data_IF_886606780503
#
_entry.id   IF_886606780503
#
_cell.length_a   1.000
_cell.length_b   1.000
_cell.length_c   1.000
_cell.angle_alpha   90.00
_cell.angle_beta   90.00
_cell.angle_gamma   90.00
#
_symmetry.space_group_name_H-M   'P 1'
#
loop_
_entity.id
_entity.type
_entity.pdbx_description
1 polymer ?
#
# COMPACT_ATOMS: atom_id res chain seq x y z
N UNK A 1 -8.58 -30.30 8.69
CA UNK A 1 -7.86 -29.25 8.86
C UNK A 1 -7.14 -29.12 7.33
N UNK A 2 -7.79 -28.13 6.46
CA UNK A 2 -7.69 -28.12 4.86
C UNK A 2 -6.17 -27.97 4.48
N UNK A 3 -6.46 -28.57 3.28
CA UNK A 3 -4.76 -29.19 2.62
C UNK A 3 -4.10 -27.91 2.48
N UNK A 4 -4.81 -26.23 1.73
CA UNK A 4 -4.10 -25.09 2.14
C UNK A 4 -3.44 -25.03 2.79
N UNK A 5 -4.37 -24.84 4.14
CA UNK A 5 -3.24 -24.28 4.94
C UNK A 5 -2.11 -25.13 5.21
N UNK A 6 -2.19 -26.64 5.37
CA UNK A 6 -1.09 -28.03 5.03
C UNK A 6 0.12 -27.41 4.34
N UNK A 7 0.15 -26.92 3.38
CA UNK A 7 0.87 -26.40 2.31
C UNK A 7 1.46 -25.21 2.69
N UNK A 8 0.70 -24.23 2.91
CA UNK A 8 0.91 -23.08 3.54
C UNK A 8 2.21 -23.01 4.85
N UNK A 9 1.40 -24.04 5.59
CA UNK A 9 2.84 -23.89 7.09
C UNK A 9 4.30 -24.93 6.45
N UNK A 10 4.01 -25.79 5.44
CA UNK A 10 4.99 -26.41 5.25
C UNK A 10 6.13 -25.28 4.23
N UNK A 11 5.48 -24.70 3.40
CA UNK A 11 6.52 -23.51 2.79
C UNK A 11 6.82 -22.68 3.68
N UNK A 12 5.96 -22.08 4.63
CA UNK A 12 6.64 -21.02 5.76
C UNK A 12 7.84 -21.68 6.28
N UNK A 13 7.90 -23.38 6.67
CA UNK A 13 9.12 -24.32 7.73
C UNK A 13 9.87 -24.01 6.56
N UNK A 14 10.14 -24.25 5.51
CA UNK A 14 11.22 -24.26 4.08
C UNK A 14 11.24 -22.94 4.17
N UNK A 15 11.18 -22.00 4.57
CA UNK A 15 11.64 -20.49 4.38
C UNK A 15 12.14 -19.86 4.85
N UNK A 16 12.11 -20.76 5.90
CA UNK A 16 12.45 -20.51 7.59
C UNK A 16 13.47 -20.57 7.75
N UNK A 17 13.67 -22.22 7.22
CA UNK A 17 15.17 -22.85 7.07
C UNK A 17 16.02 -22.22 6.19
N UNK A 18 15.42 -22.20 4.88
CA UNK A 18 16.14 -20.91 4.18
C UNK A 18 17.03 -19.54 4.44
N UNK A 19 16.05 -18.95 5.48
CA UNK A 19 16.47 -17.91 5.92
C UNK A 19 17.51 -18.06 6.84
N UNK A 20 17.33 -19.09 8.12
CA UNK A 20 18.38 -19.49 9.02
C UNK A 20 19.75 -20.07 8.19
N UNK A 21 19.85 -20.23 7.05
CA UNK A 21 21.18 -21.04 6.22
C UNK A 21 21.65 -19.70 5.52
N UNK A 22 20.70 -18.87 5.64
CA UNK A 22 21.50 -17.20 4.65
C UNK A 22 21.73 -16.35 6.20
N UNK A 23 21.50 -17.04 7.18
CA UNK A 23 22.03 -15.46 8.48
C UNK A 23 23.40 -16.35 8.77
N UNK A 24 24.13 -17.55 8.07
CA UNK A 24 25.34 -17.38 8.22
C UNK A 24 26.35 -16.66 7.27
N UNK A 25 25.67 -15.59 6.62
CA UNK A 25 26.62 -14.54 5.21
C UNK A 25 25.79 -13.47 5.95
N UNK A 26 26.66 -12.27 6.99
CA UNK A 26 26.42 -11.11 6.73
C UNK A 26 25.08 -10.59 7.58
N UNK A 27 25.21 -9.92 8.24
CA UNK A 27 23.91 -9.71 10.15
C UNK A 27 23.43 -8.30 9.35
N UNK A 28 24.01 -7.54 8.45
CA UNK A 28 23.61 -6.27 8.64
C UNK A 28 21.76 -5.45 7.07
N UNK A 29 21.85 -6.40 6.21
CA UNK A 29 21.15 -6.46 5.02
C UNK A 29 19.73 -7.26 5.75
N UNK A 30 19.69 -7.88 6.44
CA UNK A 30 18.75 -9.14 6.96
C UNK A 30 17.70 -7.99 8.06
N UNK A 31 18.06 -7.27 8.80
CA UNK A 31 17.36 -6.52 9.82
C UNK A 31 16.19 -5.47 9.25
N UNK A 32 17.22 -4.89 8.04
CA UNK A 32 16.03 -4.15 7.09
C UNK A 32 15.35 -4.72 6.21
N UNK A 33 15.35 -5.80 6.15
CA UNK A 33 14.44 -6.60 5.79
C UNK A 33 13.05 -7.39 6.28
N UNK A 34 13.61 -7.34 7.80
CA UNK A 34 12.52 -7.94 8.69
C UNK A 34 12.16 -7.26 9.06
N UNK A 35 11.87 -5.53 8.95
CA UNK A 35 11.63 -4.42 9.35
C UNK A 35 9.83 -4.00 8.51
N UNK A 36 10.31 -4.24 7.34
CA UNK A 36 9.42 -4.36 6.13
C UNK A 36 8.82 -5.15 5.78
N UNK A 37 9.15 -6.28 6.08
CA UNK A 37 8.12 -7.53 5.72
C UNK A 37 6.91 -7.73 6.14
N UNK A 38 5.95 -8.19 5.44
CA UNK A 38 4.26 -8.62 6.08
C UNK A 38 4.28 -9.64 5.59
N UNK A 39 3.87 -11.19 6.32
CA UNK A 39 3.35 -12.34 5.86
C UNK A 39 2.25 -12.03 5.80
N UNK A 40 1.78 -12.55 4.62
CA UNK A 40 0.20 -12.93 3.96
C UNK A 40 0.27 -14.12 3.55
N UNK A 41 -0.38 -14.90 3.87
CA UNK A 41 -0.94 -16.13 3.10
C UNK A 41 0.19 -16.93 3.02
N UNK A 42 1.46 -17.19 3.65
CA UNK A 42 2.64 -17.32 3.94
C UNK A 42 4.07 -16.93 2.84
N UNK A 43 3.59 -15.67 2.27
CA UNK A 43 4.75 -15.08 1.38
C UNK A 43 5.20 -13.88 2.17
N UNK A 44 6.28 -13.21 2.18
CA UNK A 44 7.48 -12.63 2.79
C UNK A 44 6.88 -11.19 1.94
N UNK A 45 5.71 -10.48 2.06
CA UNK A 45 5.96 -9.35 1.16
C UNK A 45 6.54 -8.25 1.62
N UNK A 46 7.27 -7.94 0.51
CA UNK A 46 8.04 -6.32 0.52
C UNK A 46 7.17 -5.12 0.13
N UNK A 47 7.21 -4.69 1.51
CA UNK A 47 6.30 -3.38 1.13
C UNK A 47 6.84 -2.34 0.43
N UNK A 48 8.26 -2.49 0.63
CA UNK A 48 9.06 -1.40 -0.24
C UNK A 48 8.54 -1.70 -1.98
N UNK A 49 8.71 -2.86 -2.30
CA UNK A 49 8.53 -3.22 -3.88
C UNK A 49 7.01 -2.89 -4.16
N UNK A 50 5.94 -3.35 -3.25
CA UNK A 50 4.88 -3.17 -4.00
C UNK A 50 4.73 -0.87 -3.82
N UNK A 51 5.42 -0.77 -2.91
CA UNK A 51 4.95 0.71 -3.03
C UNK A 51 5.71 1.47 -4.47
N UNK A 52 6.93 0.43 -4.83
CA UNK A 52 7.92 1.15 -6.37
C UNK A 52 6.92 0.64 -7.32
N UNK A 53 6.09 -0.41 -7.35
CA UNK A 53 4.92 -0.71 -8.44
C UNK A 53 4.31 0.20 -8.22
N UNK A 54 3.24 0.60 -7.27
CA UNK A 54 2.51 2.02 -7.60
C UNK A 54 2.78 2.67 -7.54
N UNK A 55 4.00 3.44 -7.59
CA UNK A 55 4.39 4.35 -8.19
C UNK A 55 5.02 4.39 -9.49
N UNK A 56 5.43 3.72 -10.02
CA UNK A 56 5.50 3.21 -11.46
C UNK A 56 4.66 3.00 -12.03
N UNK A 57 3.68 2.75 -11.85
CA UNK A 57 2.00 2.57 -12.84
C UNK A 57 1.86 4.37 -12.82
N UNK A 58 1.76 4.56 -11.68
CA UNK A 58 1.48 6.52 -11.76
C UNK A 58 2.28 7.01 -12.72
N UNK A 59 3.45 6.84 -12.59
CA UNK A 59 4.24 7.48 -13.27
C UNK A 59 3.82 6.99 -14.90
N UNK A 60 3.77 6.00 -15.22
CA UNK A 60 3.64 5.86 -16.39
C UNK A 60 1.91 6.00 -17.10
N UNK A 61 1.09 6.56 -15.73
CA UNK A 61 -0.47 6.63 -16.04
C UNK A 61 -0.39 8.35 -16.69
N UNK A 62 0.58 8.74 -15.80
CA UNK A 62 0.91 10.34 -15.81
C UNK A 62 1.62 10.90 -17.28
N UNK A 63 2.51 10.34 -17.03
CA UNK A 63 3.03 9.81 -18.83
C UNK A 63 2.31 9.83 -19.96
N UNK A 64 1.55 9.50 -19.88
CA UNK A 64 0.36 8.58 -21.00
C UNK A 64 -0.88 10.34 -21.03
N UNK A 65 -1.37 10.34 -20.14
CA UNK A 65 -2.33 11.08 -20.14
C UNK A 65 -2.19 12.56 -19.16
N UNK A 66 -1.30 12.91 -19.24
CA UNK A 66 -1.21 13.96 -17.89
C UNK A 66 -1.86 14.25 -17.10
N UNK A 67 -2.17 15.58 -16.60
CA UNK A 67 -2.80 16.05 -15.15
C UNK A 67 -4.77 16.28 -15.51
N UNK A 68 -5.18 16.17 -16.65
CA UNK A 68 -6.39 16.60 -16.77
C UNK A 68 -7.68 15.59 -17.14
N UNK A 69 -6.93 14.10 -16.32
CA UNK A 69 -8.49 13.45 -15.50
C UNK A 69 -8.45 13.67 -14.59
N UNK A 70 -10.27 13.03 -14.51
CA UNK A 70 -10.76 13.15 -13.12
C UNK A 70 -10.05 12.19 -12.48
N UNK A 71 -10.20 12.43 -10.95
CA UNK A 71 -9.66 11.49 -10.00
C UNK A 71 -10.48 10.14 -10.09
N UNK A 72 -11.65 10.00 -10.17
CA UNK A 72 -11.89 8.83 -10.20
C UNK A 72 -11.34 8.19 -11.47
N UNK A 73 -10.84 8.76 -12.46
CA UNK A 73 -10.82 7.78 -13.47
C UNK A 73 -9.12 7.29 -13.52
N UNK A 74 -8.77 7.49 -13.12
CA UNK A 74 -7.08 8.00 -12.16
C UNK A 74 -6.45 6.74 -11.50
N UNK A 75 -7.97 6.49 -10.39
CA UNK A 75 -8.14 5.40 -9.80
C UNK A 75 -8.41 4.23 -10.27
N UNK A 76 -9.40 4.58 -11.32
CA UNK A 76 -10.09 2.75 -12.05
C UNK A 76 -8.89 2.36 -12.86
N UNK A 77 -7.95 3.63 -13.99
CA UNK A 77 -6.78 2.66 -14.12
C UNK A 77 -5.59 2.85 -13.47
N UNK A 78 -5.25 3.05 -12.49
CA UNK A 78 -3.79 2.50 -11.48
C UNK A 78 -4.66 1.06 -10.92
N UNK A 79 -5.71 1.28 -10.68
CA UNK A 79 -6.14 0.07 -9.73
C UNK A 79 -5.75 -1.52 -11.06
N UNK A 80 -6.28 -0.80 -12.22
CA UNK A 80 -6.20 -1.61 -13.45
C UNK A 80 -4.96 -2.48 -13.19
N UNK A 81 -4.00 -1.54 -13.37
CA UNK A 81 -2.26 -1.63 -13.49
C UNK A 81 -2.12 -2.50 -12.40
N UNK A 82 -2.39 -2.14 -11.47
CA UNK A 82 -1.72 -2.99 -9.90
C UNK A 82 -2.52 -4.33 -9.97
N UNK A 83 -3.78 -4.55 -10.59
CA UNK A 83 -4.17 -5.95 -10.40
C UNK A 83 -3.51 -6.78 -11.75
N UNK A 84 -2.82 -6.30 -12.77
CA UNK A 84 -2.34 -6.59 -13.84
C UNK A 84 -1.13 -7.03 -13.65
N UNK A 85 -0.30 -6.57 -12.33
CA UNK A 85 0.81 -6.87 -11.91
C UNK A 85 0.31 -7.95 -10.39
N UNK A 86 -0.84 -8.48 -9.90
CA UNK A 86 -1.11 -9.41 -9.62
C UNK A 86 -1.19 -8.94 -8.28
N UNK A 87 -1.34 -7.66 -7.66
CA UNK A 87 -1.41 -7.35 -6.85
C UNK A 87 -3.38 -7.42 -6.34
N UNK A 88 -3.61 -7.33 -5.10
CA UNK A 88 -4.69 -7.12 -4.39
C UNK A 88 -5.01 -5.78 -3.92
N UNK A 89 -6.14 -5.41 -5.11
CA UNK A 89 -6.53 -3.73 -4.73
C UNK A 89 -7.71 -4.12 -4.62
N UNK A 90 -8.28 -3.39 -3.33
CA UNK A 90 -9.43 -2.87 -3.02
C UNK A 90 -10.01 -1.46 -2.89
N UNK A 91 -10.84 -0.67 -3.89
CA UNK A 91 -11.51 0.51 -4.54
C UNK A 91 -12.01 0.97 -3.49
N UNK A 92 -12.39 2.07 -3.19
CA UNK A 92 -13.29 2.68 -2.37
C UNK A 92 -13.58 2.18 -1.26
N UNK A 93 -12.85 0.96 -0.80
CA UNK A 93 -12.84 0.97 0.69
C UNK A 93 -13.30 1.38 1.76
N UNK A 94 -15.03 1.25 2.32
CA UNK A 94 -15.66 1.63 3.33
C UNK A 94 -15.14 1.07 4.47
N UNK A 95 -14.72 2.43 5.23
CA UNK A 95 -14.02 1.69 6.96
C UNK A 95 -14.97 2.54 7.77
N UNK A 96 -14.95 1.91 9.13
CA UNK A 96 -14.69 2.61 10.60
C UNK A 96 -14.36 2.71 11.25
N UNK A 97 -14.50 2.85 12.79
CA UNK A 97 -13.47 2.71 14.07
C UNK A 97 -14.54 3.27 15.15
N UNK A 98 -13.31 2.10 16.23
CA UNK A 98 -14.40 2.46 17.52
C UNK A 98 -13.81 3.85 18.20
N UNK A 99 -14.70 4.15 19.03
CA UNK A 99 -14.22 5.50 19.53
C UNK A 99 -15.26 4.99 21.17
N UNK A 100 -14.45 5.16 22.32
CA UNK A 100 -14.87 4.59 23.63
C UNK A 100 -15.60 3.90 23.84
N UNK A 101 -15.45 2.98 23.33
CA UNK A 101 -16.79 1.33 23.08
C UNK A 101 -17.63 1.48 21.68
N UNK A 102 -17.69 2.41 21.32
CA UNK A 102 -18.56 3.31 20.57
C UNK A 102 -18.46 2.23 18.86
N UNK A 103 -18.98 1.70 18.04
CA UNK A 103 -18.98 1.54 16.54
C UNK A 103 -19.19 2.65 15.75
N UNK A 104 -18.36 3.38 15.20
CA UNK A 104 -18.77 4.03 13.84
C UNK A 104 -18.45 3.22 12.66
N UNK A 105 -19.59 2.85 11.62
CA UNK A 105 -19.32 2.18 10.65
C UNK A 105 -19.86 3.30 9.44
N UNK A 106 -18.88 2.99 8.38
CA UNK A 106 -19.18 3.81 6.96
C UNK A 106 -18.37 5.12 7.23
N UNK A 107 -17.45 5.57 7.91
CA UNK A 107 -17.23 6.86 8.11
C UNK A 107 -16.32 7.59 7.45
N UNK A 108 -15.63 7.01 6.57
CA UNK A 108 -14.74 7.20 5.82
C UNK A 108 -14.70 6.30 4.65
N UNK A 109 -13.89 6.47 3.42
CA UNK A 109 -13.75 5.71 2.49
C UNK A 109 -11.66 5.62 1.87
N UNK A 110 -11.37 5.02 1.20
CA UNK A 110 -10.18 4.78 1.31
C UNK A 110 -10.14 4.52 -0.71
N UNK A 111 -9.40 5.50 -1.28
CA UNK A 111 -9.33 5.19 -2.52
C UNK A 111 -9.09 3.80 -3.24
N UNK A 112 -7.65 3.66 -2.55
CA UNK A 112 -7.08 2.19 -2.62
C UNK A 112 -6.42 1.79 -1.70
N UNK A 113 -6.78 0.12 -1.00
CA UNK A 113 -6.15 -0.34 -0.70
C UNK A 113 -4.94 -1.70 -1.20
N UNK A 114 -3.72 -1.25 -1.13
CA UNK A 114 -3.05 -2.30 -1.71
C UNK A 114 -2.16 -3.37 -1.01
N UNK A 115 -2.90 -4.75 -1.41
CA UNK A 115 -2.23 -6.06 -0.49
C UNK A 115 -2.15 -5.89 0.66
N UNK A 116 -3.20 -5.14 1.37
CA UNK A 116 -3.93 -4.95 2.48
C UNK A 116 -2.58 -4.36 3.00
N UNK A 117 -2.05 -3.19 3.07
CA UNK A 117 -0.48 -3.31 3.68
C UNK A 117 -0.69 -1.22 3.15
N UNK A 118 -0.65 -1.16 2.37
CA UNK A 118 -0.49 0.00 1.46
C UNK A 118 -2.05 1.17 1.37
N UNK A 119 -2.09 1.95 1.72
CA UNK A 119 -2.81 2.75 1.72
C UNK A 119 -2.79 3.88 0.45
N UNK A 120 -3.20 4.08 -0.85
CA UNK A 120 -3.36 4.88 -1.65
C UNK A 120 -4.36 6.22 -1.59
N UNK A 121 -4.36 7.61 -1.71
CA UNK A 121 -4.84 8.27 -1.52
C UNK A 121 -4.38 9.26 -2.86
N UNK A 122 -5.91 9.25 -3.92
CA UNK A 122 -5.58 10.12 -4.76
C UNK A 122 -6.11 11.67 -4.94
N UNK A 123 -5.37 12.26 -5.51
CA UNK A 123 -6.09 13.42 -6.35
C UNK A 123 -6.30 14.16 -7.42
N UNK A 124 -6.45 14.82 -7.76
CA UNK A 124 -6.42 15.77 -8.79
C UNK A 124 -6.68 16.88 -9.27
N UNK A 125 -5.79 17.25 -7.96
CA UNK A 125 -5.82 19.16 -8.27
C UNK A 125 -4.79 19.82 -8.66
N UNK A 126 -4.97 21.22 -8.79
CA UNK A 126 -3.77 22.25 -9.10
C UNK A 126 -2.73 22.66 -7.82
N UNK A 127 -2.52 22.15 -7.20
CA UNK A 127 -1.40 22.28 -5.91
C UNK A 127 -1.46 21.19 -4.88
N UNK A 128 -0.70 20.75 -4.09
CA UNK A 128 -0.71 20.28 -2.75
C UNK A 128 -1.43 20.94 -1.82
N UNK A 129 -2.14 20.02 -0.76
CA UNK A 129 -2.74 20.98 0.35
C UNK A 129 -2.02 19.76 1.35
N UNK A 130 -1.69 20.12 3.14
CA UNK A 130 -1.20 19.76 3.91
C UNK A 130 -2.84 18.59 4.39
N UNK A 131 -3.34 19.11 4.04
CA UNK A 131 -5.17 18.38 4.50
C UNK A 131 -5.05 16.86 4.18
N UNK A 132 -4.31 16.56 2.78
CA UNK A 132 -4.18 15.28 1.95
C UNK A 132 -2.98 14.15 3.09
N UNK A 133 -1.96 14.84 3.42
CA UNK A 133 -1.29 13.85 4.30
C UNK A 133 -1.83 13.97 5.42
N UNK A 134 -2.13 14.62 5.76
CA UNK A 134 -2.91 14.05 7.44
C UNK A 134 -4.23 13.47 7.56
N UNK A 135 -4.97 13.44 6.11
CA UNK A 135 -6.04 12.75 5.68
C UNK A 135 -5.30 10.83 5.48
N UNK A 136 -4.19 10.71 4.52
CA UNK A 136 -3.77 9.87 4.72
C UNK A 136 -3.21 8.94 5.87
N UNK A 137 -2.42 9.55 6.95
CA UNK A 137 -2.16 9.39 7.95
C UNK A 137 -3.04 9.20 9.28
N UNK A 138 -4.45 9.89 8.94
CA UNK A 138 -5.59 9.22 10.07
C UNK A 138 -6.27 8.07 9.06
N UNK A 139 -6.38 7.90 7.88
CA UNK A 139 -6.54 6.36 7.13
C UNK A 139 -5.80 4.98 7.75
N UNK A 140 -4.22 6.00 7.89
CA UNK A 140 -3.27 4.83 8.18
C UNK A 140 -3.18 4.03 9.91
N UNK A 141 -3.54 5.17 10.49
CA UNK A 141 -3.78 4.83 12.33
C UNK A 141 -4.95 4.19 11.98
N UNK A 142 -6.52 4.67 11.89
CA UNK A 142 -7.40 3.65 11.61
C UNK A 142 -7.72 2.67 11.32
N UNK A 143 -6.55 2.16 9.77
CA UNK A 143 -6.54 0.57 9.86
C UNK A 143 -5.50 -0.34 10.04
N UNK A 144 -4.33 0.61 11.19
CA UNK A 144 -3.61 -0.37 11.44
C UNK A 144 -2.54 -0.84 10.44
N UNK A 145 -2.01 0.34 9.24
CA UNK A 145 -1.30 0.52 8.01
C UNK A 145 -0.08 1.68 8.78
N UNK A 146 0.86 1.13 7.97
CA UNK A 146 2.58 1.44 8.49
C UNK A 146 2.72 2.72 6.95
N UNK A 147 2.39 2.31 6.13
CA UNK A 147 2.96 3.27 4.40
C UNK A 147 1.73 3.48 4.01
N UNK A 148 1.67 4.83 3.72
CA UNK A 148 0.66 5.17 2.61
C UNK A 148 1.15 6.11 1.37
N UNK A 149 0.87 6.84 0.78
CA UNK A 149 1.16 7.54 -0.47
C UNK A 149 -0.22 8.51 -0.60
N UNK A 150 -0.18 9.89 -0.81
CA UNK A 150 -1.00 10.79 -1.58
C UNK A 150 -0.44 10.91 -2.90
N UNK A 151 -0.95 10.70 -4.00
CA UNK A 151 -0.72 10.67 -5.12
C UNK A 151 -1.79 11.58 -6.12
N UNK A 152 -1.19 13.42 -5.94
CA UNK A 152 -2.18 14.09 -7.11
C UNK A 152 -1.47 13.86 -8.60
N UNK A 153 -2.27 13.70 -8.83
CA UNK A 153 -2.02 13.46 -10.78
C UNK A 153 -2.68 15.01 -11.35
N UNK A 154 -2.83 15.95 -11.18
CA UNK A 154 -3.26 17.14 -11.01
C UNK A 154 -2.28 18.19 -11.26
N UNK A 155 -0.58 17.67 -10.40
CA UNK A 155 0.33 18.49 -10.83
C UNK A 155 1.21 18.60 -12.16
N UNK A 156 1.76 19.31 -12.26
CA UNK A 156 2.31 19.63 -14.24
C UNK A 156 3.49 18.46 -13.71
N UNK A 157 4.23 18.23 -12.68
CA UNK A 157 5.09 17.07 -12.35
C UNK A 157 4.14 16.01 -11.55
N UNK A 158 4.15 14.81 -11.35
CA UNK A 158 3.68 14.27 -10.71
C UNK A 158 4.95 13.74 -9.51
N UNK A 159 5.79 13.65 -9.49
CA UNK A 159 6.99 13.55 -8.89
C UNK A 159 6.85 14.93 -7.78
N UNK A 160 5.95 16.28 -7.94
CA UNK A 160 5.86 17.14 -7.27
C UNK A 160 4.44 16.83 -6.45
N UNK A 161 3.75 16.11 -6.88
CA UNK A 161 2.30 15.37 -6.63
C UNK A 161 2.32 14.50 -5.73
N UNK A 162 3.66 14.02 -5.57
CA UNK A 162 3.75 12.35 -4.47
C UNK A 162 3.94 12.77 -3.55
N UNK A 163 3.52 11.92 -2.10
CA UNK A 163 4.11 12.85 -1.10
C UNK A 163 3.54 10.79 -0.03
N UNK A 164 5.09 10.43 0.59
CA UNK A 164 4.66 9.35 1.10
C UNK A 164 5.30 9.33 2.74
N UNK A 165 3.89 8.65 2.98
CA UNK A 165 3.27 8.89 4.53
C UNK A 165 3.52 7.73 5.12
N UNK A 166 4.19 7.67 6.49
CA UNK A 166 4.69 6.94 7.47
C UNK A 166 3.78 7.03 8.69
N UNK A 167 3.34 5.99 8.90
CA UNK A 167 2.93 5.40 10.29
C UNK A 167 3.71 4.55 11.58
N UNK A 168 4.71 5.54 11.95
CA UNK A 168 5.46 4.79 12.99
C UNK A 168 4.95 4.55 14.25
N UNK A 169 3.79 4.35 14.55
CA UNK A 169 3.32 3.90 15.55
C UNK A 169 3.59 2.35 16.01
#
# INVERSE_FOLDING_TARGET
MNEVIVMAMQQRDKLIEEIRRIKGWGMSLTLSFAKSAKFFGGYVMDVEAVGKDILDCAYAIHSRFGSGLLEKAYRVILATELKRLGHLVEEEKVCGFSYNGQEYQNMFRVDLLVDDSIVVELKSVSRREPVFAKQCLTYLRLLDKHLGFVINFGMPSLKDGIERIANNI
#
